data_IF_061112571577
#
_entry.id   IF_061112571577
#
_cell.length_a   1.000
_cell.length_b   1.000
_cell.length_c   1.000
_cell.angle_alpha   90.00
_cell.angle_beta   90.00
_cell.angle_gamma   90.00
#
_symmetry.space_group_name_H-M   'P 1'
#
loop_
_entity.id
_entity.type
_entity.pdbx_description
1 polymer ?
#
# COMPACT_ATOMS: atom_id res chain seq x y z
N UNK A 1 7.01 54.85 -32.89
CA UNK A 1 5.60 54.26 -32.43
C UNK A 1 5.68 52.81 -32.37
N UNK A 2 5.05 52.52 -31.30
CA UNK A 2 4.76 51.42 -30.34
C UNK A 2 3.98 50.10 -31.41
N UNK A 3 4.47 49.04 -32.01
CA UNK A 3 3.33 48.43 -32.59
C UNK A 3 2.92 47.25 -31.29
N UNK A 4 1.24 47.53 -31.66
CA UNK A 4 0.21 46.48 -30.71
C UNK A 4 0.32 45.67 -31.38
N UNK A 5 0.00 44.48 -30.65
CA UNK A 5 -0.53 43.16 -31.11
C UNK A 5 -1.71 43.20 -31.59
N UNK A 6 -1.95 42.78 -32.74
CA UNK A 6 -3.37 42.79 -33.45
C UNK A 6 -4.21 41.09 -32.48
N UNK A 7 -6.25 41.70 -32.44
CA UNK A 7 -6.43 40.36 -31.92
C UNK A 7 -6.32 39.00 -32.58
N UNK A 8 -6.31 38.97 -33.48
CA UNK A 8 -5.78 37.83 -34.27
C UNK A 8 -4.47 37.42 -33.88
N UNK A 9 -3.32 37.71 -33.39
CA UNK A 9 -2.15 37.44 -33.23
C UNK A 9 -2.17 36.12 -31.75
N UNK A 10 -3.14 37.29 -30.72
CA UNK A 10 -3.59 37.14 -29.21
C UNK A 10 -4.25 35.86 -29.26
N UNK A 11 -5.28 35.56 -29.79
CA UNK A 11 -6.32 34.30 -30.59
C UNK A 11 -5.16 33.06 -30.54
N UNK A 12 -4.51 33.28 -32.18
CA UNK A 12 -3.71 32.33 -32.56
C UNK A 12 -2.96 31.75 -31.27
N UNK A 13 -2.07 32.85 -30.77
CA UNK A 13 -1.21 32.62 -29.84
C UNK A 13 -1.68 31.90 -28.71
N UNK A 14 -3.04 32.34 -28.04
CA UNK A 14 -3.37 31.26 -26.60
C UNK A 14 -4.58 30.31 -27.36
N UNK A 15 -4.64 30.13 -28.36
CA UNK A 15 -5.19 28.75 -29.14
C UNK A 15 -4.38 27.82 -29.06
N UNK A 16 -2.71 27.88 -29.61
CA UNK A 16 -1.72 27.36 -29.55
C UNK A 16 -1.49 26.68 -27.78
N UNK A 17 -0.97 27.52 -27.47
CA UNK A 17 -0.76 27.55 -25.73
C UNK A 17 -1.92 26.68 -24.99
N UNK A 18 -2.82 26.73 -25.51
CA UNK A 18 -4.20 26.18 -24.80
C UNK A 18 -4.28 24.32 -25.40
N UNK A 19 -3.89 24.46 -26.21
CA UNK A 19 -4.00 22.84 -27.11
C UNK A 19 -2.31 21.96 -26.62
N UNK A 20 -1.19 22.88 -26.65
CA UNK A 20 0.14 22.64 -26.17
C UNK A 20 -0.32 21.66 -24.43
N UNK A 21 -0.92 23.11 -23.56
CA UNK A 21 -1.04 22.83 -22.19
C UNK A 21 -2.06 21.33 -21.94
N UNK A 22 -3.00 21.66 -22.61
CA UNK A 22 -4.39 19.85 -22.74
C UNK A 22 -3.39 18.71 -22.93
N UNK A 23 -2.36 18.83 -23.59
CA UNK A 23 -1.73 17.63 -24.37
C UNK A 23 -0.81 17.63 -23.19
N UNK A 24 -0.40 18.23 -22.55
CA UNK A 24 0.97 18.12 -21.64
C UNK A 24 0.75 18.15 -20.56
N UNK A 25 -0.38 18.70 -19.63
CA UNK A 25 -0.46 19.01 -18.30
C UNK A 25 -0.53 17.38 -17.55
N UNK A 26 -1.64 16.45 -17.87
CA UNK A 26 -1.74 15.22 -17.94
C UNK A 26 -0.77 14.69 -17.59
N UNK A 27 -0.11 14.95 -18.40
CA UNK A 27 1.57 13.65 -18.41
C UNK A 27 2.44 14.26 -17.18
N UNK A 28 2.68 15.47 -17.47
CA UNK A 28 3.71 15.94 -16.22
C UNK A 28 2.33 15.71 -14.58
N UNK A 29 1.50 15.91 -13.92
CA UNK A 29 0.65 15.72 -13.14
C UNK A 29 1.33 14.38 -12.58
N UNK A 30 0.42 13.37 -13.93
CA UNK A 30 0.80 12.30 -13.53
C UNK A 30 2.42 11.77 -12.79
N UNK A 31 2.91 12.13 -13.79
CA UNK A 31 4.84 11.65 -13.72
C UNK A 31 5.16 12.48 -11.91
N UNK A 32 4.58 13.20 -11.98
CA UNK A 32 5.03 13.77 -10.12
C UNK A 32 4.16 13.28 -9.39
N UNK A 33 3.10 13.08 -9.89
CA UNK A 33 2.77 12.08 -8.36
C UNK A 33 3.32 11.16 -8.34
N UNK A 34 3.46 10.27 -8.87
CA UNK A 34 3.90 8.84 -9.40
C UNK A 34 5.93 9.29 -8.33
N UNK A 35 6.10 10.06 -8.82
CA UNK A 35 7.65 10.44 -8.17
C UNK A 35 7.55 10.66 -6.52
N UNK A 36 6.05 11.53 -5.80
CA UNK A 36 5.89 11.18 -5.11
C UNK A 36 5.10 10.33 -3.74
N UNK A 37 4.06 9.04 -4.82
CA UNK A 37 4.03 8.17 -4.05
C UNK A 37 4.94 7.19 -3.77
N UNK A 38 6.08 6.98 -4.48
CA UNK A 38 7.76 6.30 -4.61
C UNK A 38 8.30 6.79 -3.14
N UNK A 39 8.30 8.25 -3.55
CA UNK A 39 8.62 8.62 -2.04
C UNK A 39 8.25 8.72 -0.33
N UNK A 40 7.06 8.91 -1.04
CA UNK A 40 5.75 8.20 0.15
C UNK A 40 6.20 6.81 0.64
N UNK A 41 6.24 5.79 -0.11
CA UNK A 41 6.35 4.65 0.35
C UNK A 41 7.40 4.40 0.91
N UNK A 42 9.29 5.02 0.41
CA UNK A 42 10.08 4.62 0.85
C UNK A 42 9.89 5.02 2.35
N UNK A 43 9.09 6.38 2.38
CA UNK A 43 9.29 6.79 3.93
C UNK A 43 8.40 5.84 4.72
N UNK A 44 7.25 4.99 4.74
CA UNK A 44 6.27 4.54 4.75
C UNK A 44 7.26 3.17 5.10
N UNK A 45 7.45 2.58 4.00
CA UNK A 45 8.83 1.73 4.74
C UNK A 45 9.64 1.72 5.27
N UNK A 46 10.47 2.85 6.00
CA UNK A 46 11.27 2.95 6.70
C UNK A 46 10.98 3.04 8.21
N UNK A 47 9.53 3.61 7.68
CA UNK A 47 9.17 3.83 9.34
C UNK A 47 8.88 2.63 9.86
N UNK A 48 8.12 1.91 9.12
CA UNK A 48 7.27 0.70 9.21
C UNK A 48 8.55 -0.65 10.03
N UNK A 49 9.46 -0.86 9.22
CA UNK A 49 10.78 -1.49 9.28
C UNK A 49 11.69 -0.60 11.03
N UNK A 50 11.62 0.64 11.31
CA UNK A 50 11.78 1.11 12.33
C UNK A 50 10.90 0.60 13.35
N UNK A 51 9.69 0.50 13.54
CA UNK A 51 8.29 0.34 14.50
C UNK A 51 8.83 -1.50 15.09
N UNK A 52 8.86 -1.96 13.62
CA UNK A 52 9.29 -3.56 14.16
C UNK A 52 10.49 -3.51 15.01
N UNK A 53 11.38 -3.37 14.34
CA UNK A 53 12.83 -3.34 15.09
C UNK A 53 12.89 -2.73 16.64
N UNK A 54 11.79 -1.54 16.58
CA UNK A 54 12.04 -1.25 17.92
C UNK A 54 11.13 -2.11 18.82
N UNK A 55 9.84 -2.91 18.21
CA UNK A 55 9.28 -3.90 19.37
C UNK A 55 10.29 -5.12 19.65
N UNK A 56 11.23 -5.51 18.62
CA UNK A 56 11.64 -6.86 18.94
C UNK A 56 12.53 -6.45 20.28
N UNK A 57 13.65 -4.94 19.94
CA UNK A 57 14.13 -4.54 21.22
C UNK A 57 13.67 -4.49 22.91
N UNK A 58 12.73 -3.90 22.46
CA UNK A 58 11.83 -4.31 23.89
C UNK A 58 11.66 -5.76 24.52
N UNK A 59 12.43 -6.54 23.97
CA UNK A 59 11.86 -7.52 24.81
C UNK A 59 10.98 -8.85 23.64
N UNK A 60 10.42 -8.27 22.88
CA UNK A 60 9.24 -9.22 22.23
C UNK A 60 9.87 -9.71 20.85
N UNK A 61 9.99 -11.19 20.93
CA UNK A 61 10.25 -12.15 20.02
C UNK A 61 9.09 -12.17 18.87
N UNK A 62 9.07 -11.66 18.18
CA UNK A 62 8.07 -11.92 16.86
C UNK A 62 8.33 -13.55 16.59
N UNK A 63 7.49 -14.16 17.31
CA UNK A 63 7.41 -15.81 16.47
C UNK A 63 6.99 -15.90 15.41
N UNK A 64 7.42 -17.34 14.81
CA UNK A 64 6.30 -17.52 13.59
C UNK A 64 5.09 -17.84 13.26
N UNK A 65 4.03 -16.59 13.36
CA UNK A 65 2.72 -16.35 13.47
C UNK A 65 1.98 -17.30 12.39
N UNK A 66 1.68 -18.21 12.45
CA UNK A 66 0.88 -18.90 11.14
C UNK A 66 -0.49 -18.77 11.60
N UNK A 67 -1.06 -18.79 10.68
CA UNK A 67 -3.00 -18.53 10.40
C UNK A 67 -3.82 -18.75 11.23
N UNK A 68 -3.29 -19.77 12.07
CA UNK A 68 -4.30 -20.22 13.36
C UNK A 68 -3.98 -19.37 14.07
N UNK A 69 -2.79 -18.42 14.65
CA UNK A 69 -2.16 -18.05 16.17
C UNK A 69 -3.02 -16.25 15.59
N UNK A 70 -4.46 -15.77 14.99
CA UNK A 70 -4.24 -14.93 14.78
C UNK A 70 -4.64 -13.16 15.70
N UNK A 71 -4.91 -14.33 17.20
CA UNK A 71 -4.74 -13.52 18.16
C UNK A 71 -3.27 -13.05 19.00
N UNK A 72 -2.33 -13.76 18.60
CA UNK A 72 -1.14 -13.62 19.19
C UNK A 72 -0.50 -12.80 17.72
N UNK A 73 -1.14 -12.38 16.51
CA UNK A 73 -0.92 -11.80 15.72
C UNK A 73 -1.54 -10.17 15.82
N UNK A 74 -2.34 -10.07 16.75
CA UNK A 74 -3.22 -9.28 17.30
C UNK A 74 -2.51 -7.79 17.93
N UNK A 75 -1.53 -9.04 18.79
CA UNK A 75 -0.52 -8.00 19.86
C UNK A 75 0.14 -7.59 19.05
N UNK A 76 1.38 -8.29 18.15
CA UNK A 76 2.21 -7.82 17.71
C UNK A 76 1.56 -6.42 16.95
N UNK A 77 1.17 -6.69 15.85
CA UNK A 77 0.44 -5.51 15.30
C UNK A 77 0.15 -4.28 15.89
N UNK A 78 -0.66 -4.39 17.27
CA UNK A 78 -0.55 -3.43 17.61
C UNK A 78 0.41 -3.11 18.68
N UNK A 79 1.56 -3.51 18.64
CA UNK A 79 2.46 -3.28 19.33
C UNK A 79 3.41 -2.56 18.16
N UNK A 80 3.53 -2.77 17.41
CA UNK A 80 4.11 -2.55 16.16
C UNK A 80 3.20 -0.88 15.74
N UNK A 81 2.07 -1.32 15.60
CA UNK A 81 1.39 0.17 14.92
C UNK A 81 1.52 1.08 16.47
N UNK A 82 1.72 0.69 17.50
CA UNK A 82 1.89 1.93 18.67
C UNK A 82 3.17 3.11 17.71
N UNK A 83 3.99 1.88 17.85
CA UNK A 83 5.90 2.50 17.55
C UNK A 83 5.36 3.60 15.92
N UNK A 84 3.86 3.28 15.11
CA UNK A 84 3.63 3.98 14.02
C UNK A 84 3.35 5.77 15.03
N UNK A 85 2.72 5.50 15.64
CA UNK A 85 1.39 7.25 16.20
C UNK A 85 0.32 7.06 15.44
N UNK A 86 -0.74 5.65 14.77
CA UNK A 86 -1.71 6.42 14.62
C UNK A 86 -2.80 6.90 14.58
N UNK A 87 -3.45 7.30 14.00
CA UNK A 87 -4.63 8.87 14.72
C UNK A 87 -6.44 7.65 14.75
N UNK A 88 -6.47 6.35 13.94
CA UNK A 88 -6.99 5.41 14.02
C UNK A 88 -6.69 4.36 13.21
N UNK A 89 -7.62 2.93 14.02
CA UNK A 89 -7.35 1.76 13.60
C UNK A 89 -8.69 0.99 13.43
N UNK A 90 -9.41 -0.34 12.91
CA UNK A 90 -10.19 -1.04 12.80
C UNK A 90 -10.24 -2.01 13.76
N UNK A 91 -9.17 -2.83 15.03
CA UNK A 91 -9.12 -3.10 16.26
C UNK A 91 -8.78 -2.05 17.39
N UNK A 92 -9.12 -2.29 18.47
CA UNK A 92 -8.86 -1.93 19.58
C UNK A 92 -7.56 -2.58 20.48
N UNK A 93 -7.08 -1.72 20.35
CA UNK A 93 -5.25 -1.82 20.80
C UNK A 93 -5.30 -1.58 21.98
N UNK A 94 -6.28 -1.08 22.61
CA UNK A 94 -6.30 -0.99 24.03
C UNK A 94 -7.03 -1.77 25.06
N UNK A 95 -7.29 -3.23 24.05
CA UNK A 95 -8.09 -4.72 25.15
C UNK A 95 -7.27 -5.49 24.89
N UNK A 96 -5.91 -5.34 23.96
CA UNK A 96 -4.53 -6.58 24.00
C UNK A 96 -3.91 -5.88 24.83
N UNK A 97 -3.22 -6.59 25.72
CA UNK A 97 -2.49 -6.72 27.01
C UNK A 97 -1.32 -7.39 27.09
N UNK A 98 -1.71 -9.12 26.31
CA UNK A 98 -1.36 -9.98 26.29
C UNK A 98 -1.30 -10.84 24.99
N UNK A 99 -0.57 -11.80 24.89
CA UNK A 99 -0.43 -12.96 23.88
C UNK A 99 -1.57 -13.46 23.97
N UNK A 100 -2.53 -14.18 23.43
CA UNK A 100 -3.68 -14.78 23.31
C UNK A 100 -5.09 -13.70 23.52
N UNK A 101 -4.83 -12.19 23.95
CA UNK A 101 -6.13 -11.86 23.99
C UNK A 101 -6.58 -11.74 22.91
N UNK A 102 -8.11 -11.43 23.04
CA UNK A 102 -9.01 -11.54 21.81
C UNK A 102 -9.25 -9.53 21.25
N UNK A 103 -8.84 -8.97 20.55
CA UNK A 103 -9.47 -8.00 19.49
C UNK A 103 -10.81 -6.88 19.88
N UNK A 104 -10.53 -6.62 20.54
CA UNK A 104 -12.00 -5.74 19.61
C UNK A 104 -12.03 -5.36 18.71
N UNK A 105 -13.32 -4.97 17.68
CA UNK A 105 -13.63 -4.63 16.35
C UNK A 105 -13.59 -3.23 16.93
N UNK A 106 -13.38 -2.27 16.46
CA UNK A 106 -13.66 -0.84 16.78
C UNK A 106 -14.59 -0.49 15.27
N UNK A 107 -16.10 -0.86 15.59
CA UNK A 107 -16.88 -0.81 14.94
C UNK A 107 -17.38 0.99 14.64
N UNK A 108 -15.99 1.51 14.03
CA UNK A 108 -16.46 2.54 13.63
C UNK A 108 -16.48 2.33 12.46
N UNK A 109 -17.40 2.99 11.42
CA UNK A 109 -18.03 3.37 10.07
C UNK A 109 -17.07 3.62 9.24
N UNK A 110 -15.52 3.86 9.70
CA UNK A 110 -14.35 4.52 9.15
C UNK A 110 -14.21 3.01 8.10
N UNK A 111 -13.25 1.75 9.04
CA UNK A 111 -12.54 0.64 8.64
C UNK A 111 -13.73 -0.23 7.98
N UNK A 112 -15.13 -0.10 8.39
CA UNK A 112 -15.97 -1.40 8.83
C UNK A 112 -16.99 -1.01 7.68
N UNK A 113 -16.82 0.29 6.68
CA UNK A 113 -17.76 0.48 5.71
C UNK A 113 -17.04 -0.45 4.68
N UNK A 114 -17.10 -1.63 4.18
CA UNK A 114 -16.87 -2.33 3.09
C UNK A 114 -16.52 -1.84 1.67
N UNK A 115 -17.86 -0.56 1.74
CA UNK A 115 -17.71 0.38 0.72
C UNK A 115 -16.56 0.95 0.15
N UNK A 116 -16.02 1.25 1.67
CA UNK A 116 -14.95 2.51 1.23
C UNK A 116 -13.50 1.88 0.82
N UNK A 117 -12.88 1.29 1.49
CA UNK A 117 -11.86 0.98 1.14
C UNK A 117 -11.46 -0.36 0.57
N UNK A 118 -12.08 -1.38 0.97
CA UNK A 118 -11.95 -2.50 0.04
C UNK A 118 -12.91 -3.50 -0.81
N UNK A 119 -14.03 -2.76 -0.79
CA UNK A 119 -15.36 -3.71 -1.92
C UNK A 119 -14.43 -4.06 -2.96
N UNK A 120 -15.22 -4.87 -3.55
CA UNK A 120 -14.80 -5.79 -5.06
C UNK A 120 -14.89 -4.63 -5.56
N UNK A 121 -13.56 -4.51 -6.30
CA UNK A 121 -13.50 -3.09 -7.22
C UNK A 121 -13.26 -1.92 -7.07
N UNK A 122 -12.68 -1.82 -5.79
CA UNK A 122 -12.16 -0.58 -5.27
C UNK A 122 -10.34 -0.04 -5.39
N UNK A 123 -10.18 -1.52 -5.41
CA UNK A 123 -8.54 -1.67 -5.86
C UNK A 123 -8.10 -2.40 -7.30
N UNK A 124 -7.00 -1.28 -8.12
CA UNK A 124 -7.08 -2.26 -9.31
C UNK A 124 -4.95 -2.61 -9.35
N UNK A 125 -5.14 -3.16 -10.09
CA UNK A 125 -3.88 -4.09 -10.87
C UNK A 125 -3.38 -2.66 -11.68
N UNK A 126 -2.21 -2.80 -12.20
CA UNK A 126 -1.86 -1.51 -13.18
C UNK A 126 -2.02 -1.79 -14.56
N UNK A 127 -2.71 -2.76 -14.67
CA UNK A 127 -3.95 -2.83 -16.37
C UNK A 127 -5.35 -2.72 -15.83
N UNK A 128 -5.29 -2.11 -14.96
CA UNK A 128 -6.54 -1.18 -14.62
C UNK A 128 -7.52 -2.29 -14.32
N UNK A 129 -7.21 -3.88 -14.21
CA UNK A 129 -8.26 -5.09 -13.58
C UNK A 129 -8.52 -5.13 -11.75
N UNK A 130 -9.88 -5.25 -11.38
CA UNK A 130 -10.14 -4.99 -10.30
C UNK A 130 -9.43 -6.12 -9.27
N UNK A 131 -9.09 -5.66 -8.10
CA UNK A 131 -8.26 -6.59 -6.69
C UNK A 131 -9.34 -7.06 -5.98
N UNK A 132 -9.71 -8.23 -5.77
CA UNK A 132 -10.15 -8.63 -4.43
C UNK A 132 -9.42 -8.95 -3.39
N UNK A 133 -9.42 -8.11 -2.20
CA UNK A 133 -8.83 -8.53 -0.51
C UNK A 133 -9.60 -9.19 -0.01
N UNK A 134 -8.89 -10.35 0.81
CA UNK A 134 -10.10 -11.34 1.23
C UNK A 134 -10.33 -10.62 2.59
N UNK A 135 -11.95 -10.09 2.97
CA UNK A 135 -12.21 -9.10 3.77
C UNK A 135 -12.27 -9.61 5.27
N UNK A 136 -11.48 -10.62 5.33
CA UNK A 136 -11.74 -11.06 6.70
C UNK A 136 -10.35 -10.48 7.83
N UNK A 137 -9.22 -9.67 7.18
CA UNK A 137 -8.30 -8.76 7.82
C UNK A 137 -8.09 -7.45 7.36
N UNK A 138 -9.42 -7.23 7.12
CA UNK A 138 -9.77 -5.47 7.07
C UNK A 138 -9.40 -4.85 8.36
N UNK A 139 -9.24 -5.21 9.49
CA UNK A 139 -10.08 -5.09 11.10
C UNK A 139 -8.72 -4.31 11.12
N UNK A 140 -7.32 -4.86 11.15
CA UNK A 140 -6.05 -4.87 10.99
C UNK A 140 -5.39 -3.59 10.42
N UNK A 141 -6.43 -2.69 9.86
CA UNK A 141 -5.88 -1.41 9.15
C UNK A 141 -5.37 0.00 10.51
N UNK A 142 -4.54 0.06 10.20
CA UNK A 142 -3.55 1.71 10.69
C UNK A 142 -3.80 2.78 9.88
N UNK A 143 -4.89 4.12 10.16
CA UNK A 143 -4.60 5.16 9.58
C UNK A 143 -3.60 6.28 10.56
N UNK A 144 -2.23 6.67 9.07
CA UNK A 144 -1.52 7.51 9.82
C UNK A 144 -1.59 8.79 9.69
N UNK A 145 -0.85 9.62 10.57
CA UNK A 145 -1.11 11.04 10.59
C UNK A 145 -0.71 11.72 9.23
N UNK A 146 -0.21 11.25 8.03
CA UNK A 146 -0.04 11.57 6.73
C UNK A 146 -0.90 11.12 5.46
N UNK A 147 -2.25 10.86 6.48
CA UNK A 147 -3.55 10.13 6.23
C UNK A 147 -2.86 8.82 5.15
N UNK A 148 -1.74 7.94 5.19
CA UNK A 148 -1.57 6.97 4.75
C UNK A 148 -1.82 6.01 5.53
N UNK A 149 -2.24 4.42 4.97
CA UNK A 149 -2.52 3.56 5.90
C UNK A 149 -2.24 2.43 5.46
N UNK A 150 -1.70 1.44 7.27
CA UNK A 150 -0.77 0.40 6.86
C UNK A 150 -1.93 -0.74 7.38
N UNK A 151 -1.89 -1.93 6.45
CA UNK A 151 -2.87 -3.34 6.49
C UNK A 151 -2.14 -4.28 7.34
N UNK A 152 -2.17 -4.62 8.19
CA UNK A 152 -1.38 -6.05 8.69
C UNK A 152 -2.33 -7.41 8.17
N UNK A 153 -2.27 -8.10 6.57
CA UNK A 153 -2.77 -9.25 6.10
C UNK A 153 -1.83 -10.59 7.09
N UNK A 154 -2.50 -10.84 8.29
CA UNK A 154 -1.82 -12.07 9.22
C UNK A 154 -0.06 -11.82 9.39
N UNK A 155 -0.05 -10.67 9.75
CA UNK A 155 1.12 -9.60 10.18
C UNK A 155 2.13 -10.21 9.22
N UNK A 156 2.71 -11.13 8.01
CA UNK A 156 3.28 -11.53 7.30
C UNK A 156 2.90 -10.80 6.17
N UNK A 157 1.95 -10.75 5.51
CA UNK A 157 1.51 -9.93 4.53
C UNK A 157 1.00 -8.52 4.44
N UNK A 158 2.02 -7.39 4.73
CA UNK A 158 1.82 -5.92 4.66
C UNK A 158 1.32 -4.96 3.67
N UNK A 159 0.19 -4.64 3.30
CA UNK A 159 -0.10 -3.24 2.53
C UNK A 159 0.26 -2.13 2.93
N UNK A 160 0.85 -1.21 2.39
CA UNK A 160 1.02 0.36 2.18
C UNK A 160 0.03 1.02 1.54
N UNK A 161 -0.83 1.64 2.13
CA UNK A 161 -1.08 2.44 0.90
C UNK A 161 -1.01 3.66 1.16
N UNK A 162 -0.14 4.95 0.20
CA UNK A 162 0.47 5.79 1.04
C UNK A 162 -0.33 7.01 0.83
N UNK A 163 -1.50 7.54 0.09
CA UNK A 163 -2.25 7.93 -0.14
C UNK A 163 -3.62 7.79 0.63
N UNK A 164 -3.99 6.58 1.16
CA UNK A 164 -5.34 6.42 2.04
C UNK A 164 -6.43 5.95 0.71
N UNK A 165 -7.19 7.24 1.34
CA UNK A 165 -8.88 6.93 0.49
C UNK A 165 -8.60 7.46 -0.56
N UNK A 166 -7.55 7.99 -1.13
CA UNK A 166 -7.32 9.26 -1.89
C UNK A 166 -7.09 7.95 -3.46
N UNK A 167 -8.04 8.57 -4.34
CA UNK A 167 -7.51 7.74 -5.66
C UNK A 167 -5.86 8.30 -6.56
N UNK A 168 -5.19 7.04 -7.14
CA UNK A 168 -6.03 6.21 -7.91
C UNK A 168 -5.96 4.87 -7.39
N UNK A 169 -5.78 4.42 -6.07
CA UNK A 169 -5.88 3.15 -5.76
C UNK A 169 -5.34 1.68 -6.20
N UNK A 170 -4.25 1.61 -6.80
CA UNK A 170 -3.73 1.11 -7.75
C UNK A 170 -2.14 0.41 -7.38
N UNK A 171 -1.99 -1.16 -7.18
CA UNK A 171 -1.28 -1.62 -7.44
C UNK A 171 -0.09 -1.34 -7.62
N UNK A 172 0.74 -1.04 -6.95
CA UNK A 172 2.72 -0.86 -7.91
C UNK A 172 2.40 0.64 -7.69
N UNK A 173 1.59 1.71 -7.43
CA UNK A 173 1.32 3.36 -7.84
C UNK A 173 1.28 3.88 -6.59
N UNK A 174 0.07 3.73 -6.21
CA UNK A 174 0.13 4.09 -4.06
C UNK A 174 -0.46 3.01 -3.32
N UNK A 175 -0.77 1.79 -3.65
CA UNK A 175 -0.30 0.29 -3.46
C UNK A 175 0.78 -0.36 -3.02
N UNK A 176 1.41 -0.45 -1.79
CA UNK A 176 2.64 -1.20 -1.97
C UNK A 176 2.24 -2.37 -1.02
N UNK A 177 2.97 -3.40 -1.69
CA UNK A 177 3.00 -5.08 -0.63
C UNK A 177 4.19 -5.17 0.05
N UNK A 178 4.60 -5.51 1.35
CA UNK A 178 5.68 -5.96 2.03
C UNK A 178 5.55 -6.97 2.48
N UNK A 179 6.61 -7.92 3.08
CA UNK A 179 6.33 -9.32 3.88
C UNK A 179 7.53 -9.05 4.90
N UNK A 180 6.67 -9.72 6.06
CA UNK A 180 7.40 -9.90 7.71
C UNK A 180 7.50 -11.23 7.42
N UNK A 181 8.76 -12.06 7.10
CA UNK A 181 9.24 -13.53 7.20
C UNK A 181 9.26 -13.49 8.71
N UNK A 182 8.67 -15.00 8.82
CA UNK A 182 8.69 -15.75 10.41
C UNK A 182 9.61 -15.47 11.02
N UNK A 183 9.85 -15.09 12.29
CA UNK A 183 11.34 -15.10 13.02
C UNK A 183 12.52 -13.92 12.52
N UNK A 184 11.92 -13.48 10.98
CA UNK A 184 12.70 -12.23 10.83
C UNK A 184 12.32 -10.66 11.35
N UNK A 185 13.73 -9.92 11.37
CA UNK A 185 13.32 -8.32 11.55
C UNK A 185 12.87 -7.49 10.55
N UNK A 186 13.71 -8.36 9.10
CA UNK A 186 13.62 -7.15 7.68
C UNK A 186 12.48 -7.73 7.55
N UNK A 187 11.64 -6.36 6.73
CA UNK A 187 10.70 -6.71 5.98
C UNK A 187 11.70 -7.26 4.40
N UNK A 188 11.32 -7.61 3.82
CA UNK A 188 11.19 -8.52 2.46
C UNK A 188 10.08 -8.27 1.48
N UNK A 189 10.07 -8.78 0.19
CA UNK A 189 9.13 -8.88 -0.95
C UNK A 189 9.16 -10.01 -1.21
N UNK A 190 9.45 -11.20 -1.02
CA UNK A 190 10.05 -12.17 -1.83
C UNK A 190 9.26 -13.82 -1.18
N UNK A 191 8.85 -13.85 0.07
CA UNK A 191 8.44 -14.46 0.77
C UNK A 191 7.09 -14.79 0.57
N UNK A 192 6.08 -14.52 -0.18
CA UNK A 192 5.00 -14.79 -0.22
C UNK A 192 4.24 -15.92 -0.81
N UNK A 193 3.44 -16.54 -0.20
CA UNK A 193 3.25 -18.07 -0.35
C UNK A 193 2.15 -17.94 -1.62
N UNK A 194 3.15 -18.83 -2.20
CA UNK A 194 2.50 -18.96 -3.67
C UNK A 194 1.34 -20.10 -2.79
N UNK A 195 -0.13 -19.94 -3.65
CA UNK A 195 -1.03 -21.26 -3.16
C UNK A 195 -0.49 -22.56 -4.28
N UNK A 196 -0.77 -23.43 -4.29
CA UNK A 196 -0.02 -24.49 -5.00
C UNK A 196 -1.09 -25.32 -6.32
N UNK A 197 -1.69 -23.85 -6.61
CA UNK A 197 -2.44 -24.06 -7.88
C UNK A 197 -2.29 -22.92 -9.05
N UNK A 198 -1.04 -22.77 -9.07
CA UNK A 198 -0.42 -21.27 -9.77
C UNK A 198 -0.89 -21.84 -11.42
N UNK A 199 -1.83 -20.57 -12.09
CA UNK A 199 -2.21 -20.36 -12.94
C UNK A 199 -1.37 -19.14 -13.03
N UNK A 200 -0.32 -18.75 -12.90
CA UNK A 200 0.90 -17.82 -12.98
C UNK A 200 0.28 -16.41 -14.15
N UNK A 201 -0.79 -16.35 -14.93
CA UNK A 201 -0.94 -15.62 -15.34
C UNK A 201 -2.24 -14.48 -14.87
N UNK A 202 -2.77 -14.61 -14.13
CA UNK A 202 -4.30 -14.12 -13.62
C UNK A 202 -3.69 -13.09 -12.66
N UNK A 203 -3.69 -11.52 -13.31
CA UNK A 203 -3.45 -10.46 -12.21
C UNK A 203 -4.50 -10.06 -11.67
N UNK A 204 -5.85 -11.05 -11.83
CA UNK A 204 -7.30 -10.80 -11.06
C UNK A 204 -7.09 -11.49 -9.53
N UNK A 205 -6.24 -12.02 -9.24
CA UNK A 205 -5.97 -12.50 -7.98
C UNK A 205 -4.77 -12.38 -7.05
N UNK A 206 -5.23 -11.47 -5.78
CA UNK A 206 -4.00 -11.41 -5.36
C UNK A 206 -3.13 -11.88 -4.51
N UNK A 207 -3.57 -13.38 -4.77
CA UNK A 207 -2.54 -14.63 -3.90
C UNK A 207 -1.70 -15.32 -5.67
N UNK A 208 -2.37 -14.69 -6.77
CA UNK A 208 -1.48 -15.67 -8.02
C UNK A 208 -0.19 -15.28 -8.09
N UNK A 209 -0.09 -14.15 -7.94
CA UNK A 209 1.66 -13.76 -8.16
C UNK A 209 2.77 -14.10 -7.48
N UNK A 210 3.28 -14.79 -7.84
CA UNK A 210 4.89 -14.95 -7.45
C UNK A 210 5.66 -13.88 -7.71
N UNK A 211 5.94 -12.87 -6.86
CA UNK A 211 7.52 -12.03 -6.93
C UNK A 211 8.48 -12.68 -6.44
N UNK A 212 9.83 -12.54 -7.34
CA UNK A 212 10.60 -13.17 -7.20
C UNK A 212 11.69 -12.24 -7.33
N UNK A 213 13.21 -12.60 -7.13
CA UNK A 213 14.75 -11.98 -7.57
C UNK A 213 14.61 -11.26 -8.81
N UNK A 214 14.11 -12.54 -9.83
CA UNK A 214 14.25 -12.09 -11.23
C UNK A 214 12.92 -11.92 -11.89
N UNK A 215 11.81 -11.55 -11.32
CA UNK A 215 11.04 -11.29 -12.58
C UNK A 215 10.06 -9.93 -11.95
N UNK A 216 10.80 -9.20 -10.56
CA UNK A 216 9.94 -8.00 -9.85
C UNK A 216 10.02 -7.02 -11.04
N UNK A 217 10.92 -6.56 -11.83
CA UNK A 217 10.88 -5.41 -12.39
C UNK A 217 10.19 -5.62 -13.62
N UNK A 218 10.02 -6.84 -14.40
CA UNK A 218 9.01 -7.02 -15.29
C UNK A 218 7.90 -7.17 -14.65
N UNK A 219 7.12 -7.45 -13.62
CA UNK A 219 5.97 -7.30 -13.10
C UNK A 219 5.46 -6.05 -13.11
N UNK A 220 6.62 -5.02 -12.55
CA UNK A 220 5.90 -3.34 -12.16
C UNK A 220 6.35 -2.32 -13.33
N UNK A 221 7.13 -3.03 -14.27
CA UNK A 221 7.07 -2.20 -15.77
C UNK A 221 5.72 -2.70 -16.44
N UNK A 222 5.53 -3.66 -16.58
CA UNK A 222 4.62 -4.97 -17.48
C UNK A 222 3.42 -5.80 -17.16
N UNK A 223 4.05 -6.06 -16.64
CA UNK A 223 2.39 -6.96 -15.24
C UNK A 223 1.68 -6.12 -14.38
N UNK A 224 1.39 -6.81 -12.73
CA UNK A 224 0.31 -6.39 -11.88
C UNK A 224 0.83 -5.14 -11.16
N UNK A 225 1.77 -4.97 -11.36
CA UNK A 225 2.28 -4.06 -10.44
C UNK A 225 3.00 -4.34 -8.41
N UNK A 226 2.86 -5.67 -8.45
CA UNK A 226 3.12 -6.29 -7.29
C UNK A 226 4.75 -6.11 -7.33
N UNK A 227 5.52 -6.39 -7.68
CA UNK A 227 7.11 -6.13 -8.53
C UNK A 227 7.54 -4.63 -8.16
N UNK A 228 6.72 -3.54 -7.87
CA UNK A 228 7.32 -2.34 -7.58
C UNK A 228 7.57 -2.16 -6.32
N UNK A 229 7.10 -2.65 -5.38
CA UNK A 229 7.60 -2.52 -4.28
C UNK A 229 9.15 -3.15 -3.82
N UNK A 230 9.95 -3.92 -4.12
CA UNK A 230 11.22 -4.06 -4.29
C UNK A 230 12.03 -3.14 -5.33
N UNK A 231 11.02 -3.24 -6.76
CA UNK A 231 12.18 -2.11 -7.12
C UNK A 231 12.43 -0.85 -7.16
N UNK A 232 10.86 -0.38 -5.77
CA UNK A 232 11.73 1.39 -5.46
C UNK A 232 12.21 1.10 -4.37
N UNK A 233 12.00 0.01 -3.93
CA UNK A 233 13.83 0.30 -2.11
C UNK A 233 15.07 -0.64 -2.98
N UNK A 234 14.67 -1.12 -3.77
CA UNK A 234 16.35 -1.84 -4.03
C UNK A 234 16.94 -0.98 -4.80
N UNK A 235 16.01 0.35 -5.66
CA UNK A 235 16.58 1.09 -6.81
C UNK A 235 17.11 2.20 -6.17
#
# INVERSE_FOLDING_TARGET
MKKGFTLSEVLITLGIIGVVAAMTLPAVINNTQDKQFKAMFKKQYSALAQAILMVYTDGNDIPNLTHENWMDMSFYVCKISSQLKYLKSGINCSTIEKLGDSPDLNKTDYFNDSTKWHNDGEWFNKKGEPQKLNSGYLNMTFLLPDESMINFNCLRDIFIDVNGYKKPNTIGRDIFFVTLPPGKLNLNFWDRRTFENDKVNSCTNSYAVSITQTNYEDDCKNGCGWGCSPMYILD
#
